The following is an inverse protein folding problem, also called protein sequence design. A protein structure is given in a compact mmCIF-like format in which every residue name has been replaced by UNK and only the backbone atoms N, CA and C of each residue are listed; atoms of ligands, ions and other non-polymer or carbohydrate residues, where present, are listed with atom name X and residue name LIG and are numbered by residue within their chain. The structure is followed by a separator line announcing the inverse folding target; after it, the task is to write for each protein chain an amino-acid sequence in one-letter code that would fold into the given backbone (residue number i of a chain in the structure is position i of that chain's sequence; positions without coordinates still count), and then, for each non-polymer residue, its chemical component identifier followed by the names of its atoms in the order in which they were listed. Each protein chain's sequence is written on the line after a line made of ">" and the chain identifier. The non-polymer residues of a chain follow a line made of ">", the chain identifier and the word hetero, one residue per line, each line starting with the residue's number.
data_IF_249622602476
#
_entry.id   IF_249622602476
#
_cell.length_a   1.000
_cell.length_b   1.000
_cell.length_c   1.000
_cell.angle_alpha   90.00
_cell.angle_beta   90.00
_cell.angle_gamma   90.00
#
_symmetry.space_group_name_H-M   'P 1'
#
loop_
_entity.id
_entity.type
_entity.pdbx_description
1 polymer ?
#
# COMPACT_ATOMS: atom_id res chain seq x y z
N UNK A 1 -12.21 -0.92 -28.50
CA UNK A 1 -13.03 -0.79 -27.95
C UNK A 1 -13.36 -0.06 -26.65
N UNK A 2 -14.97 -0.24 -26.67
CA UNK A 2 -16.24 0.88 -26.21
C UNK A 2 -16.28 0.68 -24.96
N UNK A 3 -15.80 1.25 -23.59
CA UNK A 3 -15.80 1.45 -22.44
C UNK A 3 -17.77 1.83 -22.66
N UNK A 4 -18.57 0.88 -21.37
CA UNK A 4 -20.07 1.55 -21.13
C UNK A 4 -19.36 2.43 -20.18
N UNK A 5 -20.81 3.36 -19.37
CA UNK A 5 -20.62 4.05 -18.07
C UNK A 5 -21.08 3.40 -17.35
N UNK A 6 -21.05 3.96 -16.08
CA UNK A 6 -21.33 3.35 -14.72
C UNK A 6 -22.62 3.76 -14.47
N UNK A 7 -23.90 2.91 -14.06
CA UNK A 7 -25.21 2.70 -13.76
C UNK A 7 -25.47 2.94 -12.04
N UNK A 8 -25.53 3.37 -11.36
CA UNK A 8 -25.77 3.26 -9.93
C UNK A 8 -24.72 2.57 -9.28
N UNK A 9 -24.75 1.46 -8.36
CA UNK A 9 -23.88 1.35 -7.67
C UNK A 9 -23.17 0.21 -8.34
N UNK A 10 -22.92 -0.16 -9.42
CA UNK A 10 -22.15 -1.11 -10.32
C UNK A 10 -20.79 -1.45 -9.82
N UNK A 11 -19.97 0.00 -9.54
CA UNK A 11 -18.88 0.13 -8.87
C UNK A 11 -18.01 -0.54 -8.15
N UNK A 12 -19.10 -0.72 -6.85
CA UNK A 12 -18.66 -1.82 -5.76
C UNK A 12 -18.55 -3.14 -6.26
N UNK A 13 -18.55 -4.08 -7.52
CA UNK A 13 -18.42 -4.96 -7.87
C UNK A 13 -17.06 -5.52 -8.00
N UNK A 14 -16.19 -4.31 -8.04
CA UNK A 14 -14.95 -4.51 -8.27
C UNK A 14 -14.06 -4.83 -7.61
N UNK A 15 -12.61 -5.12 -7.52
CA UNK A 15 -11.86 -5.67 -6.89
C UNK A 15 -10.54 -4.55 -6.80
N UNK A 16 -9.95 -3.91 -5.63
CA UNK A 16 -9.35 -2.61 -5.73
C UNK A 16 -7.99 -2.72 -5.24
N UNK A 17 -6.93 -2.18 -5.08
CA UNK A 17 -6.16 -1.73 -4.61
C UNK A 17 -5.98 -0.43 -3.82
N UNK A 18 -5.82 -0.52 -2.70
CA UNK A 18 -6.14 0.72 -1.52
C UNK A 18 -4.51 1.45 -1.64
N UNK A 19 -4.38 2.77 -1.71
CA UNK A 19 -3.52 3.56 -1.62
C UNK A 19 -4.08 4.09 -0.70
N UNK A 20 -3.16 4.17 0.64
CA UNK A 20 -3.41 5.56 1.35
C UNK A 20 -3.20 6.88 1.33
N UNK A 21 -4.26 7.69 1.64
CA UNK A 21 -4.03 9.35 1.28
C UNK A 21 -2.74 9.74 2.00
N UNK A 22 -2.53 9.19 2.97
CA UNK A 22 -1.67 10.04 4.05
C UNK A 22 -0.28 9.94 3.20
N UNK A 23 -0.16 8.65 1.77
CA UNK A 23 1.09 9.04 1.57
C UNK A 23 1.04 9.96 0.21
N UNK A 24 -0.45 10.88 -0.09
CA UNK A 24 -0.19 12.28 -0.67
C UNK A 24 -0.49 13.02 0.52
N UNK A 25 -0.40 13.06 1.84
CA UNK A 25 -0.82 14.52 2.41
C UNK A 25 0.19 14.34 3.40
N UNK A 26 1.08 13.45 4.11
CA UNK A 26 1.57 13.60 5.06
C UNK A 26 3.29 13.99 4.53
N UNK A 27 3.86 14.93 5.21
CA UNK A 27 5.28 15.22 4.32
C UNK A 27 6.34 14.39 4.38
N UNK A 28 5.90 13.35 5.33
CA UNK A 28 7.01 12.07 5.40
C UNK A 28 7.44 11.45 4.05
N UNK A 29 6.21 11.47 3.21
CA UNK A 29 6.07 10.42 2.23
C UNK A 29 6.16 11.51 0.83
N UNK A 30 6.32 12.82 1.16
CA UNK A 30 6.37 13.52 -0.36
C UNK A 30 7.68 13.54 -1.61
N UNK A 31 8.76 12.94 -0.98
CA UNK A 31 9.52 12.46 -1.75
C UNK A 31 9.16 11.46 -2.69
N UNK A 32 8.23 10.59 -2.40
CA UNK A 32 7.82 9.32 -3.01
C UNK A 32 7.56 9.59 -4.46
N UNK A 33 7.87 8.86 -5.33
CA UNK A 33 7.17 8.90 -6.61
C UNK A 33 5.74 8.23 -6.63
N UNK A 34 4.82 8.61 -7.65
CA UNK A 34 3.52 7.90 -7.87
C UNK A 34 3.72 6.56 -7.95
N UNK A 35 4.23 6.10 -8.88
CA UNK A 35 4.60 4.73 -8.61
C UNK A 35 4.93 4.03 -7.46
N UNK A 36 5.84 4.65 -6.58
CA UNK A 36 6.21 3.54 -5.17
C UNK A 36 4.92 4.10 -4.70
N UNK A 37 4.15 4.92 -4.87
CA UNK A 37 3.04 5.04 -3.91
C UNK A 37 2.03 3.77 -4.18
N UNK A 38 1.65 3.51 -5.51
CA UNK A 38 1.01 2.55 -5.90
C UNK A 38 1.88 1.31 -5.76
N UNK A 39 3.31 0.78 -5.92
CA UNK A 39 3.45 -0.21 -5.46
C UNK A 39 3.68 -0.21 -3.55
N UNK A 40 3.30 0.37 -3.10
CA UNK A 40 2.69 0.46 -1.72
C UNK A 40 1.20 -0.24 -1.35
N UNK A 41 0.50 0.19 -2.30
CA UNK A 41 -1.05 -0.10 -2.12
C UNK A 41 -1.04 -2.11 -2.77
N UNK A 42 -0.13 -1.73 -3.40
CA UNK A 42 0.05 -3.56 -3.97
C UNK A 42 0.15 -3.96 -2.63
N UNK A 43 1.42 -4.05 -2.25
CA UNK A 43 2.13 -4.82 -1.36
C UNK A 43 1.33 -4.67 -0.41
N UNK A 44 0.43 -3.75 0.20
CA UNK A 44 -0.85 -3.44 1.72
C UNK A 44 -1.70 -4.84 0.80
N UNK A 45 -2.02 -5.20 -0.08
CA UNK A 45 -2.93 -5.91 -0.81
C UNK A 45 -2.23 -7.13 -0.59
N UNK A 46 -1.15 -7.91 -0.91
CA UNK A 46 -0.70 -8.80 -0.48
C UNK A 46 -0.04 -8.84 0.57
N UNK A 47 0.02 -8.35 1.68
CA UNK A 47 -0.01 -8.81 3.06
C UNK A 47 -0.71 -9.00 3.84
N UNK A 48 -1.60 -8.41 2.64
CA UNK A 48 -3.73 -8.77 3.73
C UNK A 48 -3.44 -10.44 3.54
N UNK A 49 -3.11 -10.59 2.37
CA UNK A 49 -3.32 -12.22 2.02
C UNK A 49 -2.49 -12.87 2.93
N UNK A 50 -1.34 -13.05 3.12
CA UNK A 50 -0.41 -13.09 3.88
C UNK A 50 -0.45 -13.34 4.79
N UNK A 51 -1.34 -12.26 5.93
CA UNK A 51 -1.72 -12.04 7.38
C UNK A 51 -2.75 -13.56 7.19
N UNK A 52 -3.72 -13.50 6.78
CA UNK A 52 -4.69 -14.97 6.52
C UNK A 52 -4.49 -15.90 6.39
N UNK A 53 -3.10 -15.85 5.41
CA UNK A 53 -2.26 -17.48 5.55
C UNK A 53 -0.99 -17.72 6.66
N UNK A 54 -1.27 -16.91 7.59
CA UNK A 54 -0.47 -17.29 9.11
C UNK A 54 1.19 -16.83 8.49
N UNK A 55 1.65 -16.39 7.36
CA UNK A 55 2.97 -15.80 7.02
C UNK A 55 3.73 -14.68 8.39
N UNK A 56 3.54 -15.41 9.13
CA UNK A 56 4.61 -14.28 9.97
C UNK A 56 5.63 -15.11 11.13
N UNK A 57 6.78 -14.30 11.15
CA UNK A 57 8.50 -14.54 11.25
C UNK A 57 8.12 -14.98 13.09
N UNK A 58 9.01 -15.62 13.84
CA UNK A 58 9.02 -15.51 15.03
C UNK A 58 8.65 -14.34 16.04
N UNK A 59 8.49 -13.47 15.38
CA UNK A 59 8.42 -12.16 16.18
C UNK A 59 6.89 -11.63 16.10
N UNK A 60 6.16 -12.56 15.14
CA UNK A 60 4.55 -12.28 14.99
C UNK A 60 4.89 -10.98 13.84
N UNK A 61 5.82 -11.15 12.89
CA UNK A 61 5.24 -9.70 12.15
C UNK A 61 5.01 -10.43 10.68
N UNK A 62 4.58 -10.01 10.10
CA UNK A 62 3.75 -10.67 8.96
C UNK A 62 4.91 -9.64 7.47
N UNK A 63 5.20 -10.82 6.65
CA UNK A 63 5.94 -10.82 6.03
C UNK A 63 5.30 -11.47 4.12
N UNK A 64 6.19 -10.83 3.29
CA UNK A 64 5.53 -11.45 1.96
C UNK A 64 6.45 -11.78 0.91
N UNK A 65 6.27 -12.26 0.25
CA UNK A 65 7.36 -12.35 -0.93
C UNK A 65 7.22 -11.92 -2.13
N UNK A 66 7.70 -10.81 -2.61
CA UNK A 66 7.31 -10.00 -3.47
C UNK A 66 8.47 -9.68 -4.78
N UNK A 67 8.62 -10.13 -5.99
CA UNK A 67 10.28 -10.13 -6.61
C UNK A 67 10.10 -8.37 -7.43
N UNK A 68 11.52 -8.67 -7.67
CA UNK A 68 11.17 -7.52 -8.90
C UNK A 68 10.66 -7.95 -9.94
N UNK A 69 10.48 -8.82 -10.28
CA UNK A 69 9.95 -9.64 -12.00
C UNK A 69 8.30 -8.90 -11.43
N UNK A 70 7.97 -9.85 -10.21
CA UNK A 70 6.67 -9.87 -10.09
C UNK A 70 6.08 -7.74 -9.88
N UNK A 71 7.14 -6.79 -9.34
CA UNK A 71 6.92 -5.71 -9.57
C UNK A 71 7.06 -5.01 -10.92
N UNK A 72 8.07 -5.76 -11.45
CA UNK A 72 7.69 -5.28 -13.27
C UNK A 72 6.21 -5.71 -14.16
N UNK A 73 6.12 -6.77 -14.19
CA UNK A 73 4.63 -7.43 -14.31
C UNK A 73 3.58 -6.27 -13.83
N UNK A 74 3.06 -6.33 -12.37
CA UNK A 74 2.82 -5.45 -12.19
C UNK A 74 2.19 -4.22 -11.94
N UNK A 75 3.58 -3.55 -12.22
CA UNK A 75 3.33 -2.20 -12.88
C UNK A 75 3.95 -1.47 -14.25
N UNK A 76 4.06 -2.64 -15.05
CA UNK A 76 4.43 -2.44 -16.51
C UNK A 76 5.75 -1.60 -16.53
N UNK A 77 6.83 -1.82 -16.20
CA UNK A 77 7.95 -1.18 -15.93
C UNK A 77 9.16 -1.98 -16.19
N UNK A 78 10.06 -1.63 -16.56
CA UNK A 78 11.70 -1.77 -16.76
C UNK A 78 11.90 -2.50 -15.24
N UNK A 79 13.02 -3.31 -15.23
CA UNK A 79 13.58 -3.64 -14.19
C UNK A 79 14.36 -2.61 -13.23
N UNK A 80 15.38 -1.91 -13.90
CA UNK A 80 15.66 -1.09 -12.68
C UNK A 80 14.92 0.06 -12.13
N UNK A 81 14.08 0.04 -12.89
CA UNK A 81 12.43 1.13 -12.31
C UNK A 81 11.81 0.19 -11.13
N UNK A 82 11.78 -0.91 -11.23
CA UNK A 82 11.22 -2.06 -10.34
C UNK A 82 12.45 -1.49 -8.93
N UNK A 83 13.75 -1.72 -9.30
CA UNK A 83 14.79 -1.87 -7.77
C UNK A 83 14.46 -0.59 -7.68
N UNK A 84 14.53 0.73 -8.40
CA UNK A 84 14.82 2.26 -8.21
C UNK A 84 13.31 2.08 -6.60
N UNK A 85 12.29 1.46 -6.99
CA UNK A 85 10.90 1.84 -6.53
C UNK A 85 11.05 1.28 -4.98
N UNK A 86 11.57 -0.25 -5.02
CA UNK A 86 11.66 -0.72 -3.62
C UNK A 86 12.80 -0.13 -2.70
N UNK A 87 13.70 0.98 -3.29
CA UNK A 87 14.85 1.70 -2.53
C UNK A 87 13.94 2.52 -2.14
N UNK A 88 12.81 3.33 -3.25
CA UNK A 88 11.87 4.53 -2.06
C UNK A 88 11.34 4.35 -1.51
N UNK A 89 10.72 2.88 -1.38
CA UNK A 89 9.51 2.79 0.07
C UNK A 89 10.89 2.07 0.93
N UNK A 90 12.25 1.82 0.70
CA UNK A 90 12.71 1.71 2.00
C UNK A 90 13.44 2.93 2.46
N UNK A 91 13.85 3.92 1.55
CA UNK A 91 14.28 5.72 1.94
C UNK A 91 13.23 5.59 2.74
N UNK A 92 12.18 5.45 2.44
CA UNK A 92 10.27 6.69 3.23
C UNK A 92 10.72 5.47 4.82
N UNK A 93 11.17 4.25 4.88
CA UNK A 93 11.00 3.73 6.14
C UNK A 93 9.55 3.04 5.87
N UNK A 94 9.15 2.80 4.85
CA UNK A 94 7.61 2.03 4.55
C UNK A 94 7.54 0.44 4.36
N UNK A 95 8.38 0.09 3.73
CA UNK A 95 9.07 -1.61 4.15
C UNK A 95 10.57 -1.44 4.41
N UNK A 96 10.47 -2.61 4.72
CA UNK A 96 12.09 -3.28 4.83
C UNK A 96 12.27 -4.66 4.54
N UNK A 97 13.33 -5.00 3.33
CA UNK A 97 13.88 -6.13 3.05
C UNK A 97 14.66 -6.89 4.09
N UNK A 98 14.38 -8.36 4.12
CA UNK A 98 15.64 -8.85 4.25
C UNK A 98 15.90 -10.51 3.79
N UNK A 99 17.38 -10.28 3.29
CA UNK A 99 17.45 -11.38 2.15
C UNK A 99 18.08 -12.52 2.81
N UNK A 100 17.72 -13.71 2.11
CA UNK A 100 17.73 -15.23 2.79
C UNK A 100 18.89 -15.75 2.18
N UNK A 101 19.76 -14.93 1.79
CA UNK A 101 20.87 -16.03 0.99
C UNK A 101 20.40 -16.05 -0.59
N UNK A 102 21.33 -16.93 -0.97
CA UNK A 102 21.23 -17.10 -2.47
C UNK A 102 20.49 -17.79 -3.03
N UNK A 103 19.59 -17.46 -4.13
CA UNK A 103 18.27 -18.56 -4.83
C UNK A 103 17.31 -18.53 -4.27
N UNK A 104 17.30 -17.56 -2.96
CA UNK A 104 15.74 -17.37 -2.57
C UNK A 104 15.62 -16.08 -2.41
N UNK A 105 14.25 -15.94 -2.66
CA UNK A 105 13.66 -14.45 -2.50
C UNK A 105 13.64 -13.45 -1.53
N UNK A 106 13.83 -12.16 -1.53
CA UNK A 106 13.80 -11.83 0.13
C UNK A 106 12.68 -11.74 0.57
N UNK A 107 12.76 -11.91 2.14
CA UNK A 107 11.13 -11.14 2.25
C UNK A 107 11.34 -9.88 2.63
N UNK A 108 9.82 -9.24 2.49
CA UNK A 108 9.35 -7.85 2.92
C UNK A 108 8.93 -7.96 3.74
N UNK A 109 8.94 -7.19 4.86
CA UNK A 109 7.97 -6.55 5.55
C UNK A 109 7.39 -5.20 5.74
N UNK A 110 6.17 -4.84 5.06
CA UNK A 110 5.56 -3.77 4.64
C UNK A 110 5.34 -2.67 6.42
N UNK A 111 5.72 -1.82 6.83
CA UNK A 111 5.50 -0.98 7.87
C UNK A 111 4.61 -0.24 7.47
N UNK A 112 3.62 -0.16 8.96
CA UNK A 112 2.37 0.95 9.39
C UNK A 112 2.77 2.18 8.79
N UNK A 113 2.57 2.75 7.80
CA UNK A 113 2.06 3.98 7.25
C UNK A 113 1.90 4.90 8.18
N UNK A 114 1.01 4.17 9.36
CA UNK A 114 -0.63 5.88 9.87
C UNK A 114 0.59 5.37 11.29
N UNK A 115 1.80 4.86 11.52
CA UNK A 115 2.56 5.33 12.80
C UNK A 115 2.92 6.66 13.14
N UNK A 116 2.30 7.29 14.04
CA UNK A 116 2.64 8.33 14.06
C UNK A 116 1.97 9.51 13.52
N UNK A 117 0.85 8.83 12.71
CA UNK A 117 -0.29 10.28 11.82
C UNK A 117 -1.09 10.06 13.40
N UNK A 118 -1.29 11.21 12.85
CA UNK A 118 -2.42 11.82 13.89
C UNK A 118 -3.90 11.15 13.86
N UNK A 119 -4.90 10.83 14.78
CA UNK A 119 -5.55 9.75 14.61
C UNK A 119 -6.98 10.28 13.85
N UNK A 120 -6.72 11.68 13.58
CA UNK A 120 -7.84 12.02 12.38
C UNK A 120 -7.44 11.49 11.05
N UNK A 121 -6.41 11.91 10.65
CA UNK A 121 -6.12 11.49 9.55
C UNK A 121 -6.04 9.89 9.46
N UNK A 122 -5.73 8.71 10.42
CA UNK A 122 -5.70 7.35 10.58
C UNK A 122 -7.37 7.08 10.25
N UNK A 123 -8.37 8.06 10.56
CA UNK A 123 -9.58 7.67 10.18
C UNK A 123 -9.61 7.80 8.99
N UNK A 124 -9.47 9.02 8.83
CA UNK A 124 -9.97 9.30 7.00
C UNK A 124 -9.45 8.50 6.36
N UNK A 125 -8.45 7.78 6.65
CA UNK A 125 -7.94 6.36 5.73
C UNK A 125 -8.33 4.72 5.73
N UNK A 126 -8.73 5.13 6.98
CA UNK A 126 -9.60 3.69 7.17
C UNK A 126 -10.84 3.13 7.20
N UNK A 127 -11.67 4.77 7.33
CA UNK A 127 -13.02 4.19 7.16
C UNK A 127 -13.89 5.63 6.08
N UNK A 128 -14.26 4.91 5.24
CA UNK A 128 -14.78 5.81 4.20
C UNK A 128 -16.23 4.94 4.57
N UNK A 129 -16.68 4.53 5.62
CA UNK A 129 -18.44 4.30 5.86
C UNK A 129 -18.66 5.18 6.95
N UNK A 130 -17.44 5.04 8.07
CA UNK A 130 -18.05 5.30 9.04
C UNK A 130 -17.73 6.49 8.96
N UNK A 131 -16.41 6.76 9.25
CA UNK A 131 -16.11 8.46 9.43
C UNK A 131 -17.10 9.26 8.28
N UNK A 132 -17.51 8.68 7.78
CA UNK A 132 -18.51 9.64 7.51
C UNK A 132 -19.73 10.48 8.82
N UNK A 133 -19.33 9.65 9.78
CA UNK A 133 -19.74 10.52 10.76
C UNK A 133 -19.09 11.40 11.43
N UNK A 134 -18.07 12.10 11.10
CA UNK A 134 -18.00 13.38 11.68
C UNK A 134 -17.10 13.97 11.01
N UNK A 135 -17.37 13.77 10.71
CA UNK A 135 -16.85 14.26 10.50
C UNK A 135 -16.38 14.29 9.62
N UNK A 136 -16.36 14.95 9.65
CA UNK A 136 -15.52 14.62 8.91
C UNK A 136 -15.23 15.50 8.18
N UNK A 137 -15.32 15.35 8.47
CA UNK A 137 -15.02 15.46 9.08
C UNK A 137 -14.37 15.65 8.23
N UNK A 138 -14.27 16.04 8.11
CA UNK A 138 -13.70 15.95 8.11
C UNK A 138 -13.49 15.75 7.47
N UNK A 139 -13.23 15.82 7.31
CA UNK A 139 -12.91 15.80 7.46
C UNK A 139 -12.65 15.15 6.31
N UNK A 140 -13.17 15.55 6.55
CA UNK A 140 -13.09 14.69 6.70
C UNK A 140 -13.13 15.33 6.18
N UNK A 141 -12.95 15.69 6.31
CA UNK A 141 -13.09 15.30 5.84
C UNK A 141 -12.68 15.16 4.89
N UNK A 142 -12.20 14.77 5.47
CA UNK A 142 -11.84 14.10 4.72
C UNK A 142 -12.06 13.57 4.10
N UNK A 143 -12.27 13.28 4.45
CA UNK A 143 -12.26 12.55 4.08
C UNK A 143 -12.56 11.90 4.07
N UNK A 144 -12.48 11.65 3.84
CA UNK A 144 -12.90 11.16 3.57
C UNK A 144 -13.00 10.99 3.58
#
# INVERSE_FOLDING_TARGET
>A
MMLDYFYGQSGELFAYFRIPKALFQDSRFRQLSTDARTLYGILLDRMSLSAKNSWVDEHGRVYIIYTVREVQESLCCAEHKAIKLFRELEQADLIERKRRGLGRPSLIYVKNFSSGLPKAQIQNCANSNSCAAESAVQVAKIAI
#
